data_IF_573285498163
#
_entry.id   IF_573285498163
#
_cell.length_a   1.000
_cell.length_b   1.000
_cell.length_c   1.000
_cell.angle_alpha   90.00
_cell.angle_beta   90.00
_cell.angle_gamma   90.00
#
_symmetry.space_group_name_H-M   'P 1'
#
loop_
_entity.id
_entity.type
_entity.pdbx_description
1 polymer ?
#
# COMPACT_ATOMS: atom_id res chain seq x y z
N UNK A 1 8.10 0.97 -5.44
CA UNK A 1 7.47 0.67 -7.00
C UNK A 1 6.87 -0.64 -7.49
N UNK A 2 8.01 -1.60 -7.16
CA UNK A 2 7.63 -2.86 -7.87
C UNK A 2 6.84 -3.58 -7.52
N UNK A 3 5.85 -3.05 -6.63
CA UNK A 3 4.89 -3.49 -5.87
C UNK A 3 3.71 -3.26 -6.21
N UNK A 4 2.21 -4.05 -6.60
CA UNK A 4 1.23 -3.16 -6.83
C UNK A 4 0.53 -2.51 -5.65
N UNK A 5 1.03 -3.24 -4.43
CA UNK A 5 0.03 -1.93 -3.71
C UNK A 5 0.60 -0.68 -3.99
N UNK A 6 2.26 -0.32 -3.84
CA UNK A 6 2.91 0.98 -3.67
C UNK A 6 2.59 1.77 -5.00
N UNK A 7 2.56 0.68 -6.20
CA UNK A 7 2.78 1.47 -7.33
C UNK A 7 1.28 2.53 -7.83
N UNK A 8 -0.28 1.77 -6.81
CA UNK A 8 -1.61 2.28 -6.27
C UNK A 8 -1.07 4.04 -6.31
N UNK A 9 -0.30 4.28 -5.68
CA UNK A 9 -0.13 5.93 -4.93
C UNK A 9 -0.21 6.78 -5.82
N UNK A 10 0.72 6.61 -6.67
CA UNK A 10 1.19 7.79 -7.82
C UNK A 10 -0.40 8.17 -8.82
N UNK A 11 -0.71 6.68 -9.15
CA UNK A 11 -2.09 6.44 -10.05
C UNK A 11 -3.17 7.43 -9.40
N UNK A 12 -3.72 6.69 -8.13
CA UNK A 12 -4.91 7.48 -7.28
C UNK A 12 -3.88 8.93 -6.82
N UNK A 13 -3.15 9.45 -6.53
CA UNK A 13 -2.87 10.80 -6.35
C UNK A 13 -3.57 11.91 -7.29
N UNK A 14 -3.04 11.15 -8.89
CA UNK A 14 -3.43 12.10 -10.23
C UNK A 14 -4.81 11.71 -10.37
N UNK A 15 -5.95 11.39 -9.80
CA UNK A 15 -7.09 10.92 -9.70
C UNK A 15 -7.75 9.91 -10.58
N UNK A 16 -6.71 8.81 -10.96
CA UNK A 16 -7.01 7.40 -11.74
C UNK A 16 -7.60 6.58 -11.04
N UNK A 17 -8.16 5.73 -11.37
CA UNK A 17 -8.91 4.73 -10.71
C UNK A 17 -8.69 3.18 -11.02
N UNK A 18 -8.44 2.25 -10.03
CA UNK A 18 -8.56 1.35 -10.28
C UNK A 18 -9.17 0.97 -8.90
N UNK A 19 -10.69 -0.12 -9.21
CA UNK A 19 -11.49 -0.42 -8.41
C UNK A 19 -12.26 -2.08 -8.69
N UNK A 20 -13.48 -2.17 -7.86
CA UNK A 20 -13.62 -3.62 -8.12
C UNK A 20 -14.82 -3.74 -9.07
N UNK A 21 -15.24 -3.98 -10.31
CA UNK A 21 -15.97 -3.86 -10.93
C UNK A 21 -17.54 -4.13 -10.13
N UNK A 22 -18.88 -3.81 -10.80
CA UNK A 22 -20.04 -4.21 -10.10
C UNK A 22 -20.59 -5.58 -10.20
N UNK A 23 -19.93 -6.47 -10.62
CA UNK A 23 -20.08 -7.82 -11.37
C UNK A 23 -19.38 -8.45 -9.27
N UNK A 24 -18.18 -7.49 -8.58
CA UNK A 24 -17.64 -8.25 -7.71
C UNK A 24 -16.79 -8.84 -8.23
N UNK A 25 -16.07 -9.23 -9.31
CA UNK A 25 -15.14 -10.26 -9.55
C UNK A 25 -13.86 -9.37 -10.50
N UNK A 26 -14.03 -8.86 -11.45
CA UNK A 26 -13.77 -8.10 -11.75
C UNK A 26 -12.77 -6.65 -11.87
N UNK A 27 -11.81 -5.77 -12.45
CA UNK A 27 -11.34 -4.70 -12.15
C UNK A 27 -11.65 -3.96 -13.14
N UNK A 28 -12.09 -2.41 -12.88
CA UNK A 28 -12.42 -1.50 -13.54
C UNK A 28 -11.09 -0.86 -13.27
N UNK A 29 -10.10 0.00 -14.31
CA UNK A 29 -9.23 0.64 -14.36
C UNK A 29 -9.30 1.30 -16.11
N UNK A 30 -8.47 2.66 -15.37
CA UNK A 30 -8.47 3.83 -16.32
C UNK A 30 -7.29 4.40 -16.30
N UNK A 31 -6.29 4.10 -15.60
CA UNK A 31 -4.48 4.46 -15.84
C UNK A 31 -4.05 4.53 -16.97
N UNK A 32 -4.48 4.19 -18.34
CA UNK A 32 -4.37 4.62 -19.66
C UNK A 32 -4.68 5.68 -20.22
N UNK A 33 -5.85 6.47 -19.30
CA UNK A 33 -6.53 7.70 -19.59
C UNK A 33 -5.42 8.93 -19.38
N UNK A 34 -6.04 10.07 -19.85
CA UNK A 34 -5.12 11.16 -19.31
C UNK A 34 -5.62 11.94 -17.54
N UNK A 35 -4.15 11.65 -17.28
CA UNK A 35 -2.68 12.01 -17.33
C UNK A 35 -2.10 10.64 -17.37
N UNK A 36 -2.40 9.37 -17.49
CA UNK A 36 -1.63 8.05 -16.69
C UNK A 36 -0.13 8.02 -17.50
N UNK A 37 -0.15 8.51 -18.68
CA UNK A 37 1.55 7.95 -19.22
C UNK A 37 1.87 9.14 -18.66
N UNK A 38 1.50 10.47 -18.32
CA UNK A 38 2.55 11.05 -17.59
C UNK A 38 3.01 10.98 -16.14
N UNK A 39 1.77 10.57 -15.29
CA UNK A 39 2.19 9.66 -14.36
C UNK A 39 3.20 8.38 -14.34
N UNK A 40 3.16 7.37 -15.45
CA UNK A 40 3.90 6.41 -15.91
C UNK A 40 5.48 7.36 -16.08
N UNK A 41 5.73 8.40 -17.05
CA UNK A 41 6.95 9.26 -16.62
C UNK A 41 7.67 9.55 -15.52
N UNK A 42 6.40 10.34 -14.50
CA UNK A 42 6.92 11.14 -13.46
C UNK A 42 7.47 9.43 -12.55
N UNK A 43 7.00 8.41 -12.72
CA UNK A 43 7.17 7.39 -11.88
C UNK A 43 9.24 6.80 -12.05
N UNK A 44 9.26 6.62 -14.08
CA UNK A 44 10.26 6.86 -14.52
C UNK A 44 11.66 7.76 -14.02
N UNK A 45 11.32 8.99 -13.73
CA UNK A 45 12.16 10.11 -13.74
C UNK A 45 12.63 10.17 -11.98
N UNK A 46 11.69 9.66 -11.20
CA UNK A 46 11.95 9.43 -9.57
C UNK A 46 12.55 7.49 -9.91
N UNK A 47 12.59 6.69 -10.60
CA UNK A 47 13.49 5.97 -10.40
C UNK A 47 15.14 5.91 -11.14
N UNK A 48 14.89 6.71 -11.95
CA UNK A 48 16.38 7.46 -12.23
C UNK A 48 17.16 8.24 -11.43
N UNK A 49 16.76 8.36 -10.38
CA UNK A 49 17.46 8.98 -8.97
C UNK A 49 18.53 8.08 -8.45
N UNK A 50 20.05 8.61 -8.69
CA UNK A 50 21.12 7.44 -8.10
C UNK A 50 20.65 7.00 -6.55
N UNK A 51 19.87 7.86 -5.91
CA UNK A 51 19.15 7.73 -4.10
C UNK A 51 18.11 6.80 -4.42
N UNK A 52 17.04 6.58 -5.48
CA UNK A 52 16.47 5.92 -5.29
C UNK A 52 16.66 4.30 -5.36
N UNK A 53 15.97 3.10 -4.44
CA UNK A 53 16.01 1.78 -4.50
C UNK A 53 14.44 1.42 -4.33
N UNK A 54 14.26 0.45 -5.19
CA UNK A 54 12.75 -0.58 -4.77
C UNK A 54 13.41 -2.06 -4.68
N UNK A 55 12.54 -2.19 -3.89
CA UNK A 55 12.66 -4.06 -3.76
C UNK A 55 11.67 -4.30 -2.82
N UNK A 56 11.29 -5.83 -2.25
CA UNK A 56 10.50 -6.75 -1.57
C UNK A 56 10.50 -5.90 -0.36
N UNK A 57 9.32 -6.36 0.39
CA UNK A 57 9.38 -5.62 1.88
C UNK A 57 10.09 -6.13 3.19
N UNK A 58 10.84 -7.37 2.26
CA UNK A 58 12.24 -7.79 3.06
C UNK A 58 13.68 -6.73 3.10
N UNK A 59 13.57 -6.38 1.19
CA UNK A 59 15.04 -5.95 1.34
C UNK A 59 14.81 -4.10 2.12
N UNK A 60 13.67 -3.79 1.74
CA UNK A 60 13.06 -2.42 2.71
C UNK A 60 13.89 -2.53 3.98
N UNK A 61 13.19 -3.70 4.88
CA UNK A 61 13.32 -3.75 6.31
C UNK A 61 15.30 -4.09 6.08
N UNK A 62 15.52 -4.65 5.66
CA UNK A 62 17.33 -4.49 5.74
C UNK A 62 17.67 -3.38 5.58
N UNK A 63 17.57 -2.71 4.57
CA UNK A 63 18.01 -1.33 4.23
C UNK A 63 17.67 0.07 5.54
N UNK A 64 16.64 -0.63 6.16
CA UNK A 64 16.42 0.39 7.45
C UNK A 64 17.54 0.06 8.76
N UNK A 65 17.83 -1.18 8.65
CA UNK A 65 18.30 -2.32 9.75
C UNK A 65 19.91 -1.65 9.63
N UNK A 66 20.01 -1.97 8.47
CA UNK A 66 22.11 -1.32 8.52
C UNK A 66 22.01 -0.12 7.60
N UNK A 67 20.74 0.81 7.73
CA UNK A 67 21.42 2.36 7.42
C UNK A 67 21.62 2.71 5.91
N UNK A 68 21.35 1.83 5.32
CA UNK A 68 21.63 2.18 3.64
C UNK A 68 20.54 2.91 3.30
N UNK A 69 19.42 3.15 3.83
CA UNK A 69 18.38 4.03 3.48
C UNK A 69 18.11 4.95 4.74
N UNK A 70 17.93 6.29 4.77
CA UNK A 70 17.34 7.38 5.29
C UNK A 70 15.63 7.45 5.15
N UNK A 71 15.40 7.05 4.46
CA UNK A 71 13.95 7.03 4.51
C UNK A 71 13.11 6.15 3.38
N UNK A 72 12.01 5.68 4.19
CA UNK A 72 10.95 4.37 3.32
C UNK A 72 9.91 4.85 3.27
N UNK A 73 9.30 4.24 1.76
CA UNK A 73 7.92 4.10 1.61
C UNK A 73 7.40 2.56 2.35
N UNK A 74 6.55 2.59 3.16
CA UNK A 74 6.11 1.59 3.68
C UNK A 74 4.74 1.80 4.31
N UNK A 75 4.49 0.08 4.97
CA UNK A 75 3.23 0.95 6.05
C UNK A 75 3.76 0.24 7.32
N UNK A 76 2.50 0.43 8.32
CA UNK A 76 2.25 0.47 9.65
C UNK A 76 3.17 -0.67 10.33
N UNK A 77 3.55 -2.03 9.82
CA UNK A 77 3.52 -3.26 9.90
C UNK A 77 5.31 -3.20 9.97
N UNK A 78 6.00 -2.19 9.46
CA UNK A 78 7.57 -2.15 9.55
C UNK A 78 7.79 -0.62 10.42
N UNK A 79 6.91 -0.20 11.61
CA UNK A 79 7.01 1.40 12.35
C UNK A 79 8.21 0.83 13.09
N UNK A 80 7.56 -0.37 14.09
CA UNK A 80 8.42 -1.08 15.41
C UNK A 80 10.48 -1.13 14.52
N UNK A 81 10.58 -2.07 13.52
CA UNK A 81 11.77 -2.16 13.22
C UNK A 81 11.84 -0.81 12.53
N UNK A 82 11.74 -0.05 12.17
CA UNK A 82 12.30 1.50 11.80
C UNK A 82 12.10 2.30 13.19
N UNK A 83 11.24 2.01 13.92
CA UNK A 83 11.53 2.65 15.68
C UNK A 83 13.15 2.17 16.23
N UNK A 84 13.21 0.83 16.36
CA UNK A 84 14.45 -0.06 16.39
C UNK A 84 15.79 0.33 16.07
N UNK A 85 15.54 0.70 14.70
CA UNK A 85 17.04 1.00 13.88
C UNK A 85 17.29 2.51 14.39
N UNK A 86 16.27 3.41 14.23
CA UNK A 86 16.89 4.72 14.04
C UNK A 86 16.17 5.87 15.74
N UNK A 87 15.94 4.89 16.33
CA UNK A 87 15.56 5.38 17.39
C UNK A 87 15.04 6.60 17.59
N UNK A 88 15.63 8.03 18.37
CA UNK A 88 15.35 9.20 18.82
C UNK A 88 14.92 9.94 16.92
N UNK A 89 15.54 9.72 16.44
CA UNK A 89 15.41 10.10 14.97
C UNK A 89 14.30 9.38 14.13
N UNK A 90 13.67 8.57 14.44
CA UNK A 90 12.36 7.98 13.85
C UNK A 90 11.12 8.90 13.71
N UNK A 91 11.03 9.50 12.88
CA UNK A 91 9.93 9.89 12.07
C UNK A 91 8.98 8.94 11.42
N UNK A 92 7.81 9.52 11.49
CA UNK A 92 6.56 9.35 10.40
C UNK A 92 5.82 9.98 10.02
N UNK A 93 5.17 9.39 8.52
CA UNK A 93 4.67 11.12 7.77
C UNK A 93 3.85 10.49 7.18
N UNK A 94 2.65 10.97 6.23
CA UNK A 94 1.24 10.57 5.52
C UNK A 94 2.49 10.14 4.15
N UNK A 95 2.12 10.22 2.94
CA UNK A 95 2.75 9.66 1.96
C UNK A 95 3.72 10.71 1.34
N UNK A 96 4.31 11.06 1.06
CA UNK A 96 5.22 12.48 -0.27
C UNK A 96 4.02 13.07 -1.23
N UNK A 97 4.53 14.19 -1.94
CA UNK A 97 3.91 14.33 -3.11
C UNK A 97 4.99 13.85 -4.15
N UNK A 98 4.56 14.09 -5.21
CA UNK A 98 5.67 13.93 -6.29
C UNK A 98 4.89 14.68 -7.73
N UNK A 99 6.12 15.35 -8.65
CA UNK A 99 5.91 16.27 -9.44
C UNK A 99 5.31 15.84 -11.14
N UNK A 100 4.32 16.28 -11.47
CA UNK A 100 3.68 15.52 -12.40
C UNK A 100 3.37 17.34 -13.37
N UNK A 101 3.44 17.24 -14.65
CA UNK A 101 3.67 18.02 -14.95
C UNK A 101 3.71 19.63 -14.39
N UNK A 102 4.50 19.54 -13.33
CA UNK A 102 4.90 20.77 -12.71
C UNK A 102 4.58 21.22 -11.96
N UNK A 103 3.58 19.87 -11.19
CA UNK A 103 2.60 20.74 -10.26
C UNK A 103 3.25 19.41 -9.32
N UNK A 104 2.73 20.01 -7.79
CA UNK A 104 3.17 18.59 -6.74
C UNK A 104 1.65 18.22 -6.49
N UNK A 105 1.71 16.89 -6.73
CA UNK A 105 0.77 15.84 -6.52
C UNK A 105 0.81 14.94 -5.46
N UNK A 106 -0.29 14.96 -4.45
CA UNK A 106 -0.03 14.24 -3.04
C UNK A 106 -0.55 12.66 -3.59
N UNK A 107 0.34 11.78 -3.44
CA UNK A 107 0.43 10.14 -3.02
C UNK A 107 -1.37 10.02 -2.46
N UNK A 108 -2.03 9.01 -3.12
CA UNK A 108 -3.17 8.35 -2.75
C UNK A 108 -2.52 7.11 -2.41
N UNK A 109 -3.07 6.38 -1.91
CA UNK A 109 -2.93 5.23 -1.52
C UNK A 109 -4.40 4.18 -0.99
N UNK A 110 -4.02 2.62 -0.93
CA UNK A 110 -5.25 2.05 -0.64
C UNK A 110 -5.13 1.86 1.03
N UNK A 111 -6.33 1.56 1.17
CA UNK A 111 -6.71 1.54 3.06
C UNK A 111 -7.33 0.10 3.16
N UNK A 112 -6.70 -0.72 4.03
CA UNK A 112 -6.87 -1.91 4.19
C UNK A 112 -7.53 -2.31 5.65
N UNK A 113 -8.08 -3.31 6.03
CA UNK A 113 -7.83 -3.49 7.25
C UNK A 113 -7.89 -5.55 7.24
N UNK A 114 -7.22 -6.39 8.04
CA UNK A 114 -7.12 -7.13 8.31
C UNK A 114 -8.19 -7.88 8.77
N UNK A 115 -8.98 -8.91 8.28
CA UNK A 115 -10.27 -9.50 9.13
C UNK A 115 -10.29 -11.10 9.30
N UNK A 116 -10.79 -11.27 10.67
CA UNK A 116 -11.05 -13.16 11.15
C UNK A 116 -12.41 -13.17 10.28
N UNK A 117 -12.27 -14.11 9.64
CA UNK A 117 -13.78 -14.92 8.96
C UNK A 117 -13.68 -16.17 9.78
N UNK A 118 -15.02 -16.50 9.91
CA UNK A 118 -15.35 -18.19 10.51
C UNK A 118 -16.14 -18.55 9.32
N UNK A 119 -15.37 -19.72 8.70
CA UNK A 119 -16.02 -20.44 7.97
C UNK A 119 -17.25 -21.18 8.02
N UNK A 120 -18.15 -21.40 7.90
CA UNK A 120 -19.76 -21.52 8.52
C UNK A 120 -19.63 -23.25 7.81
N UNK A 121 -19.09 -24.03 7.20
CA UNK A 121 -18.71 -25.20 7.26
C UNK A 121 -17.66 -25.75 8.11
N UNK A 122 -17.19 -25.05 8.94
CA UNK A 122 -16.49 -25.58 9.47
C UNK A 122 -17.17 -26.70 11.13
N UNK A 123 -16.78 -27.94 11.32
CA UNK A 123 -17.47 -28.82 12.78
C UNK A 123 -17.60 -28.29 13.93
N UNK A 124 -16.65 -26.92 13.73
CA UNK A 124 -16.70 -26.25 15.50
C UNK A 124 -16.67 -24.94 14.94
N UNK A 125 -18.16 -24.58 14.39
CA UNK A 125 -18.12 -23.18 14.46
C UNK A 125 -18.55 -21.96 15.35
N UNK A 126 -19.03 -22.82 16.40
CA UNK A 126 -18.91 -22.41 17.87
C UNK A 126 -17.71 -21.36 18.48
N UNK A 127 -16.69 -22.55 18.63
CA UNK A 127 -15.38 -22.55 19.37
C UNK A 127 -14.38 -21.57 17.70
N UNK A 128 -14.92 -21.92 16.87
CA UNK A 128 -14.02 -20.64 15.76
C UNK A 128 -14.51 -19.00 15.87
N UNK A 129 -15.58 -19.22 16.01
CA UNK A 129 -16.42 -17.68 16.48
C UNK A 129 -15.86 -17.11 18.11
N UNK A 130 -15.80 -18.36 19.20
CA UNK A 130 -14.94 -17.53 20.38
C UNK A 130 -13.77 -17.33 19.89
N UNK A 131 -12.72 -18.16 19.01
CA UNK A 131 -11.53 -17.74 18.83
C UNK A 131 -11.35 -16.51 18.11
N UNK A 132 -11.67 -16.29 17.08
CA UNK A 132 -12.76 -14.91 15.89
C UNK A 132 -12.82 -13.71 17.29
N UNK A 133 -13.81 -13.89 18.08
CA UNK A 133 -13.63 -12.73 19.19
C UNK A 133 -12.48 -12.63 19.80
N UNK A 134 -11.87 -13.74 20.55
CA UNK A 134 -10.52 -13.67 21.11
C UNK A 134 -9.05 -12.69 20.46
N UNK A 135 -9.01 -13.07 19.41
CA UNK A 135 -8.11 -12.47 18.29
C UNK A 135 -8.59 -10.70 18.27
N UNK A 136 -9.63 -10.71 18.13
CA UNK A 136 -10.36 -9.31 17.97
C UNK A 136 -10.79 -8.69 18.79
N UNK A 137 -11.01 -9.19 19.88
CA UNK A 137 -11.21 -8.29 21.77
C UNK A 137 -10.29 -7.16 21.81
N UNK A 138 -10.25 -6.44 22.69
CA UNK A 138 -9.51 -5.00 22.89
C UNK A 138 -8.63 -5.40 23.63
N UNK A 139 -8.56 -6.28 24.85
CA UNK A 139 -6.87 -6.81 25.35
C UNK A 139 -6.18 -7.26 24.56
N UNK A 140 -6.24 -8.08 23.21
CA UNK A 140 -5.53 -8.73 22.32
C UNK A 140 -4.90 -7.38 21.48
N UNK A 141 -6.36 -6.97 20.99
CA UNK A 141 -5.56 -5.62 20.13
C UNK A 141 -4.83 -4.63 20.63
N UNK A 142 -5.20 -4.55 21.79
CA UNK A 142 -4.06 -3.68 22.84
C UNK A 142 -2.48 -4.32 22.57
N UNK A 143 -2.69 -5.48 23.59
CA UNK A 143 -1.61 -6.58 23.15
C UNK A 143 -0.67 -6.15 21.84
N UNK A 144 -1.21 -6.48 20.72
CA UNK A 144 -0.91 -6.28 19.38
C UNK A 144 -0.32 -5.29 19.08
N UNK A 145 -1.28 -4.05 19.54
CA UNK A 145 -0.24 -2.33 19.56
C UNK A 145 1.12 -2.37 20.31
N UNK A 146 0.62 -2.81 21.81
CA UNK A 146 2.20 -2.65 22.45
C UNK A 146 3.30 -3.39 21.52
N UNK A 147 3.15 -4.98 21.42
CA UNK A 147 4.55 -5.93 20.83
C UNK A 147 4.43 -5.38 19.42
N UNK A 148 3.35 -4.64 18.37
CA UNK A 148 3.87 -4.64 16.83
C UNK A 148 3.78 -3.30 16.48
N UNK A 149 2.84 -2.11 17.11
CA UNK A 149 2.52 -1.13 17.02
C UNK A 149 1.82 -1.03 15.62
N UNK A 150 1.01 -2.20 15.60
CA UNK A 150 -0.15 -1.85 14.60
C UNK A 150 -1.49 -1.43 15.29
N UNK A 151 -1.72 -0.54 14.83
CA UNK A 151 -3.34 0.10 15.05
C UNK A 151 -4.07 -0.26 15.17
N UNK A 152 -5.09 -0.38 16.70
CA UNK A 152 -6.05 -1.28 17.24
C UNK A 152 -7.74 -0.87 16.19
N UNK A 153 -8.46 -1.30 15.54
CA UNK A 153 -9.83 -1.12 15.12
C UNK A 153 -10.56 -0.73 16.53
N UNK A 154 -10.61 -1.65 17.61
CA UNK A 154 -11.76 -1.47 18.70
C UNK A 154 -11.36 0.05 18.63
N UNK A 155 -12.41 0.79 19.20
CA UNK A 155 -12.67 1.90 19.46
C UNK A 155 -12.08 2.48 20.72
N UNK A 156 -11.84 1.64 22.29
CA UNK A 156 -11.73 1.65 23.44
C UNK A 156 -9.84 1.63 22.98
N UNK A 157 -9.76 0.50 22.57
CA UNK A 157 -7.63 0.50 22.39
C UNK A 157 -7.37 1.47 21.54
N UNK A 158 -7.91 2.48 20.81
CA UNK A 158 -7.92 3.05 19.25
C UNK A 158 -7.31 4.33 19.64
N UNK A 159 -8.98 4.56 21.03
CA UNK A 159 -8.50 6.23 21.80
C UNK A 159 -7.54 6.37 22.65
N UNK A 160 -6.65 5.47 23.01
CA UNK A 160 -5.29 5.40 23.85
C UNK A 160 -4.39 6.50 23.84
N UNK A 161 -3.99 7.39 24.64
CA UNK A 161 -3.12 7.85 24.15
C UNK A 161 -1.35 7.44 23.34
N UNK A 162 -1.17 6.62 24.06
CA UNK A 162 -0.30 5.80 23.79
C UNK A 162 -0.36 5.00 22.15
N UNK A 163 -1.51 4.98 21.37
CA UNK A 163 -2.11 4.69 20.11
C UNK A 163 -1.93 6.11 19.42
N UNK A 164 -2.35 7.01 19.80
CA UNK A 164 -2.64 8.60 19.36
C UNK A 164 -1.55 9.18 19.15
N UNK A 165 -0.55 9.19 20.14
CA UNK A 165 0.80 9.45 20.26
C UNK A 165 1.70 8.70 19.12
N UNK A 166 1.48 7.78 18.65
CA UNK A 166 2.88 7.10 17.75
C UNK A 166 2.83 7.36 16.46
N UNK A 167 4.08 7.60 16.10
CA UNK A 167 4.17 8.53 15.01
C UNK A 167 3.70 7.97 13.86
N UNK A 168 3.86 6.27 13.22
CA UNK A 168 3.29 5.71 12.16
C UNK A 168 1.91 5.93 12.21
N UNK A 169 0.75 6.14 13.92
CA UNK A 169 -0.61 5.69 13.62
C UNK A 169 -1.14 7.49 13.40
N UNK A 170 -0.28 8.18 13.76
CA UNK A 170 -0.49 9.68 13.34
C UNK A 170 -0.35 9.74 11.50
N UNK A 171 1.02 9.20 11.10
CA UNK A 171 1.09 9.41 9.52
C UNK A 171 0.05 8.41 9.14
N UNK A 172 -0.51 7.54 9.66
CA UNK A 172 -1.67 7.24 9.02
C UNK A 172 -3.10 7.58 8.67
N UNK A 173 -3.23 8.57 10.07
CA UNK A 173 -4.60 9.35 10.12
C UNK A 173 -4.60 10.08 9.49
N UNK A 174 -3.12 10.61 8.90
CA UNK A 174 -3.19 11.85 8.09
C UNK A 174 -3.29 11.60 6.85
N UNK A 175 -2.63 10.21 6.41
CA UNK A 175 -3.31 9.88 4.96
C UNK A 175 -4.45 8.95 4.69
N UNK A 176 -5.11 9.17 5.48
CA UNK A 176 -6.64 8.46 5.58
C UNK A 176 -7.45 9.32 4.51
N UNK A 177 -6.44 11.24 4.79
CA UNK A 177 -7.50 11.53 3.64
C UNK A 177 -7.34 11.42 2.07
N UNK A 178 -6.57 10.75 1.75
CA UNK A 178 -6.12 10.35 0.55
C UNK A 178 -6.01 9.00 0.28
N UNK A 179 -6.90 7.94 0.78
CA UNK A 179 -7.36 6.83 1.09
C UNK A 179 -8.13 5.92 0.37
N UNK A 180 -8.44 5.33 -0.57
CA UNK A 180 -8.87 4.46 -1.01
C UNK A 180 -9.32 3.21 -0.27
N UNK A 181 -10.20 2.34 -0.06
CA UNK A 181 -10.85 0.97 0.37
C UNK A 181 -10.22 0.40 -0.88
N UNK A 182 -9.20 -0.31 -0.19
CA UNK A 182 -8.53 -1.52 -1.23
C UNK A 182 -9.70 -2.15 -1.86
N UNK A 183 -9.98 -2.17 -2.95
CA UNK A 183 -11.22 -3.37 -3.30
C UNK A 183 -10.76 -3.67 -5.13
N UNK A 184 -10.53 -4.71 -5.37
CA UNK A 184 -9.83 -4.65 -6.82
C UNK A 184 -10.07 -6.25 -6.95
N UNK A 185 -9.75 -6.98 -8.24
CA UNK A 185 -9.53 -7.78 -8.77
C UNK A 185 -8.64 -8.98 -8.59
N UNK A 186 -8.36 -10.14 -8.61
CA UNK A 186 -7.45 -10.89 -8.73
C UNK A 186 -6.51 -11.01 -9.29
N UNK A 187 -6.47 -9.93 -11.15
CA UNK A 187 -6.06 -9.78 -11.93
C UNK A 187 -4.90 -8.32 -11.57
N UNK A 188 -5.32 -7.46 -10.65
CA UNK A 188 -4.87 -6.57 -10.46
C UNK A 188 -3.02 -6.46 -10.32
N UNK A 189 -3.31 -7.19 -9.24
CA UNK A 189 -1.81 -7.51 -8.71
C UNK A 189 -0.86 -8.05 -9.15
N UNK A 190 -0.83 -8.61 -10.46
CA UNK A 190 0.21 -9.50 -11.10
C UNK A 190 0.59 -8.34 -11.87
N UNK A 191 -0.70 -7.83 -12.95
CA UNK A 191 -0.08 -6.73 -13.88
C UNK A 191 0.49 -5.69 -13.09
N UNK A 192 -0.44 -5.06 -12.42
CA UNK A 192 0.76 -4.20 -11.51
C UNK A 192 2.01 -3.91 -11.28
N UNK A 193 1.73 -4.85 -10.13
CA UNK A 193 3.18 -5.27 -10.31
C UNK A 193 4.05 -5.83 -11.18
N UNK A 194 3.89 -6.04 -12.31
CA UNK A 194 4.86 -6.63 -13.69
C UNK A 194 5.39 -4.92 -13.71
N UNK A 195 4.52 -3.88 -14.53
CA UNK A 195 4.58 -2.39 -14.32
C UNK A 195 5.35 -1.76 -13.15
N UNK A 196 5.15 -1.96 -12.22
CA UNK A 196 6.25 -1.85 -11.29
C UNK A 196 7.71 -1.83 -11.54
N UNK A 197 7.97 -3.05 -11.88
CA UNK A 197 8.85 -3.86 -11.73
C UNK A 197 9.76 -3.56 -13.30
N UNK A 198 9.31 -2.84 -14.37
CA UNK A 198 9.63 -2.08 -14.87
C UNK A 198 10.08 -1.16 -14.85
N UNK A 199 9.20 -0.11 -14.30
CA UNK A 199 9.43 1.07 -14.14
C UNK A 199 10.52 1.49 -13.17
N UNK A 200 10.42 0.51 -12.11
CA UNK A 200 11.62 0.43 -10.69
C UNK A 200 12.85 0.27 -11.68
N UNK A 201 12.90 -0.75 -13.12
CA UNK A 201 14.51 -1.13 -13.51
C UNK A 201 14.55 0.10 -14.45
N UNK A 202 13.60 0.82 -15.01
CA UNK A 202 14.10 1.84 -16.34
C UNK A 202 14.24 0.99 -17.67
N UNK A 203 14.10 -0.13 -17.79
CA UNK A 203 14.29 -1.21 -19.15
C UNK A 203 12.61 -1.38 -19.40
N UNK A 204 12.16 -0.37 -19.89
CA UNK A 204 10.85 -0.44 -20.90
C UNK A 204 11.17 -0.93 -22.06
N UNK A 205 12.17 -1.93 -22.54
CA UNK A 205 11.87 -2.55 -23.39
C UNK A 205 11.65 -1.58 -25.11
N UNK A 206 11.80 -0.21 -24.88
CA UNK A 206 11.55 0.38 -26.28
C UNK A 206 9.98 0.87 -25.79
N UNK A 207 9.19 0.68 -25.42
CA UNK A 207 8.36 1.09 -25.34
C UNK A 207 7.61 2.46 -25.03
N UNK A 208 6.83 3.02 -25.16
CA UNK A 208 6.50 4.29 -24.67
C UNK A 208 5.76 4.05 -23.24
N UNK A 209 5.44 5.33 -22.81
CA UNK A 209 5.09 5.28 -21.73
C UNK A 209 3.48 4.94 -21.64
N UNK A 210 2.66 5.49 -22.55
CA UNK A 210 1.59 4.97 -23.19
C UNK A 210 1.35 3.33 -23.21
N UNK A 211 2.10 2.92 -23.66
CA UNK A 211 2.06 1.71 -24.50
C UNK A 211 2.10 0.50 -22.82
N UNK A 212 3.33 1.18 -22.25
CA UNK A 212 3.83 0.66 -20.66
C UNK A 212 2.17 0.51 -19.90
N UNK A 213 1.52 2.00 -19.84
CA UNK A 213 0.39 1.58 -19.22
C UNK A 213 -0.97 1.04 -19.67
N UNK A 214 -0.84 1.07 -21.26
CA UNK A 214 -2.11 0.26 -21.91
C UNK A 214 -1.87 -1.29 -21.71
N UNK A 215 -0.59 -1.58 -21.66
CA UNK A 215 -0.62 -3.38 -21.61
C UNK A 215 -0.89 -3.59 -19.80
N UNK A 216 -0.49 -3.27 -19.19
CA UNK A 216 -0.74 -2.93 -17.78
C UNK A 216 -2.17 -2.51 -17.54
N UNK A 217 -3.32 -1.63 -18.27
CA UNK A 217 -5.11 -1.71 -18.16
C UNK A 217 -5.14 -3.30 -18.57
N UNK A 218 -4.74 -3.24 -19.89
CA UNK A 218 -5.30 -4.58 -20.45
C UNK A 218 -5.10 -6.31 -19.55
N UNK A 219 -4.27 -6.15 -19.09
CA UNK A 219 -4.23 -7.44 -17.78
C UNK A 219 -4.59 -6.76 -16.98
N UNK A 220 -4.73 -5.71 -16.19
CA UNK A 220 -5.45 -5.42 -15.02
C UNK A 220 -7.06 -5.82 -14.98
N UNK A 221 -7.74 -4.85 -16.09
CA UNK A 221 -8.79 -5.43 -16.62
C UNK A 221 -9.42 -6.76 -17.15
N UNK A 222 -8.45 -7.63 -17.59
CA UNK A 222 -8.81 -9.01 -18.25
C UNK A 222 -9.49 -9.45 -17.53
N UNK A 223 -10.52 -10.70 -18.14
CA UNK A 223 -11.78 -11.22 -17.28
C UNK A 223 -10.90 -12.40 -15.96
N UNK A 224 -11.68 -12.42 -15.28
CA UNK A 224 -11.18 -13.48 -13.95
C UNK A 224 -11.54 -14.51 -14.41
N UNK A 225 -10.86 -15.81 -14.91
CA UNK A 225 -11.17 -16.86 -15.15
C UNK A 225 -12.32 -17.74 -14.13
N UNK A 226 -13.21 -17.87 -14.22
CA UNK A 226 -14.55 -18.75 -13.20
C UNK A 226 -13.91 -20.15 -13.02
#
# INVERSE_FOLDING_TARGET
VNDAWYIYSFYAGAGLVATLADDGINTVCNWNEAPGADVTQAILDIAANPGFKSGADADIVSAIKDGSCCAAISGTWNASTAEEAWGEGYAATKLPTYTLNGEQVQMGSFSGYKLVGVNPHSANVGVAMMLADFITNEDNQNKRFNDRKLGPSNINANASEAVQSAPAIAALAEQSSYATLQRVGANYWSSAASLGEILASGDTQGKTTQQLVDDAVAGITAPVAQ
#
